data_IF_297515421640
#
_entry.id   IF_297515421640
#
_cell.length_a   1.000
_cell.length_b   1.000
_cell.length_c   1.000
_cell.angle_alpha   90.00
_cell.angle_beta   90.00
_cell.angle_gamma   90.00
#
_symmetry.space_group_name_H-M   'P 1'
#
loop_
_entity.id
_entity.type
_entity.pdbx_description
1 polymer ?
#
# COMPACT_ATOMS: atom_id res chain seq x y z
N UNK A 1 6.69 -19.95 18.06
CA UNK A 1 5.64 -19.04 19.06
C UNK A 1 5.34 -17.84 18.50
N UNK A 2 6.53 -17.38 18.11
CA UNK A 2 6.56 -15.78 17.20
C UNK A 2 5.32 -15.78 16.24
N UNK A 3 5.48 -16.61 14.99
CA UNK A 3 5.37 -16.79 14.18
C UNK A 3 2.84 -16.15 14.01
N UNK A 4 2.50 -17.18 15.16
CA UNK A 4 1.33 -17.20 15.08
C UNK A 4 0.67 -16.16 15.64
N UNK A 5 1.51 -15.07 16.08
CA UNK A 5 0.84 -13.89 16.51
C UNK A 5 0.79 -12.64 15.89
N UNK A 6 2.09 -12.78 15.16
CA UNK A 6 2.45 -11.51 13.60
C UNK A 6 1.19 -12.12 12.52
N UNK A 7 0.69 -12.76 12.74
CA UNK A 7 -0.55 -13.49 11.30
C UNK A 7 -1.77 -13.04 12.06
N UNK A 8 -1.73 -13.08 13.77
CA UNK A 8 -3.16 -13.11 14.06
C UNK A 8 -3.22 -10.94 14.02
N UNK A 9 -2.20 -10.25 13.76
CA UNK A 9 -2.37 -9.01 14.20
C UNK A 9 -2.19 -8.48 12.99
N UNK A 10 -1.58 -9.18 11.78
CA UNK A 10 -2.02 -8.93 10.47
C UNK A 10 -3.52 -8.92 10.15
N UNK A 11 -4.01 -9.86 10.02
CA UNK A 11 -5.52 -10.62 10.08
C UNK A 11 -6.38 -9.50 10.70
N UNK A 12 -6.47 -8.87 12.25
CA UNK A 12 -7.08 -8.31 12.73
C UNK A 12 -6.65 -6.60 12.34
N UNK A 13 -5.76 -6.41 11.73
CA UNK A 13 -5.43 -4.78 11.16
C UNK A 13 -6.49 -4.73 9.54
N UNK A 14 -6.29 -6.20 9.01
CA UNK A 14 -7.04 -6.24 7.55
C UNK A 14 -8.40 -6.45 8.14
N UNK A 15 -8.89 -6.65 8.83
CA UNK A 15 -10.21 -7.07 9.13
C UNK A 15 -10.76 -5.43 9.65
N UNK A 16 -10.23 -4.81 10.58
CA UNK A 16 -10.23 -3.51 10.90
C UNK A 16 -10.67 -2.20 9.39
N UNK A 17 -9.63 -2.97 8.61
CA UNK A 17 -9.41 -2.04 7.38
C UNK A 17 -10.76 -2.32 6.42
N UNK A 18 -11.07 -3.33 6.76
CA UNK A 18 -12.57 -3.78 5.94
C UNK A 18 -13.67 -3.84 6.43
N UNK A 19 -13.62 -3.29 8.04
CA UNK A 19 -15.13 -2.91 8.67
C UNK A 19 -14.92 -1.57 8.71
N UNK A 20 -14.28 -0.77 8.37
CA UNK A 20 -14.02 0.71 7.86
C UNK A 20 -14.99 1.07 7.29
N UNK A 21 -15.27 0.62 6.22
CA UNK A 21 -16.55 1.37 5.12
C UNK A 21 -17.79 0.79 5.72
N UNK A 22 -18.21 0.12 6.57
CA UNK A 22 -19.50 0.09 7.19
C UNK A 22 -20.17 0.85 8.00
N UNK A 23 -19.21 1.92 8.87
CA UNK A 23 -19.24 2.64 9.57
C UNK A 23 -20.07 3.99 9.00
N UNK A 24 -19.51 4.33 7.51
CA UNK A 24 -19.53 5.10 6.75
C UNK A 24 -21.14 5.58 6.03
N UNK A 25 -22.20 4.30 6.16
CA UNK A 25 -23.62 4.66 5.62
C UNK A 25 -24.16 5.84 5.29
N UNK A 26 -24.06 6.97 5.56
CA UNK A 26 -24.99 8.22 5.35
C UNK A 26 -24.52 9.42 4.84
N UNK A 27 -23.92 9.36 3.83
CA UNK A 27 -23.20 10.52 3.41
C UNK A 27 -23.05 9.94 1.65
N UNK A 28 -24.03 10.82 1.05
CA UNK A 28 -23.58 11.56 -0.41
C UNK A 28 -23.00 10.80 -1.39
N UNK A 29 -23.66 11.17 -2.76
CA UNK A 29 -23.08 10.71 -4.28
C UNK A 29 -21.96 10.99 -4.46
N UNK A 30 -20.98 12.33 -3.94
CA UNK A 30 -20.18 12.87 -3.78
C UNK A 30 -18.71 11.46 -3.06
N UNK A 31 -19.26 10.80 -2.49
CA UNK A 31 -17.97 9.78 -2.04
C UNK A 31 -17.66 8.36 -3.23
N UNK A 32 -19.04 8.36 -4.22
CA UNK A 32 -18.94 7.81 -5.62
C UNK A 32 -17.85 8.21 -6.12
N UNK A 33 -17.35 8.97 -6.18
CA UNK A 33 -16.04 9.58 -6.75
C UNK A 33 -14.67 9.30 -6.30
N UNK A 34 -14.64 9.09 -5.38
CA UNK A 34 -13.31 8.72 -4.46
C UNK A 34 -13.22 7.33 -4.58
N UNK A 35 -14.55 6.45 -4.31
CA UNK A 35 -14.17 5.21 -3.93
C UNK A 35 -13.27 4.47 -4.68
N UNK A 36 -13.56 4.40 -5.98
CA UNK A 36 -12.57 3.50 -7.00
C UNK A 36 -11.06 4.03 -7.00
N UNK A 37 -10.93 5.22 -7.19
CA UNK A 37 -9.37 5.75 -6.99
C UNK A 37 -9.06 5.18 -5.42
N UNK A 38 -9.37 5.33 -4.58
CA UNK A 38 -8.91 5.29 -2.95
C UNK A 38 -8.83 3.56 -3.28
N UNK A 39 -9.65 2.72 -3.66
CA UNK A 39 -9.58 1.62 -3.85
C UNK A 39 -7.98 0.79 -4.42
N UNK A 40 -8.12 1.79 -5.50
CA UNK A 40 -7.17 1.42 -6.61
C UNK A 40 -5.74 1.26 -6.28
N UNK A 41 -5.69 2.88 -5.57
CA UNK A 41 -4.60 3.67 -4.84
C UNK A 41 -4.07 2.30 -3.53
N UNK A 42 -5.05 1.91 -2.39
CA UNK A 42 -4.67 1.01 -1.78
C UNK A 42 -4.41 -0.45 -2.16
N UNK A 43 -4.92 -0.64 -3.32
CA UNK A 43 -4.63 -1.85 -3.97
C UNK A 43 -3.51 -2.14 -5.01
N UNK A 44 -2.90 -0.85 -5.50
CA UNK A 44 -1.66 -0.84 -5.77
C UNK A 44 -0.11 -0.63 -4.87
N UNK A 45 -0.82 0.18 -3.81
CA UNK A 45 0.32 0.63 -2.41
C UNK A 45 0.70 -1.00 -1.97
N UNK A 46 -0.69 -1.97 -2.01
CA UNK A 46 -0.79 -3.70 -1.58
C UNK A 46 0.07 -4.38 -2.13
N UNK A 47 -0.14 -4.47 -3.75
CA UNK A 47 0.89 -5.01 -4.44
C UNK A 47 2.34 -4.62 -4.52
N UNK A 48 2.62 -3.44 -4.22
CA UNK A 48 4.02 -2.76 -4.45
C UNK A 48 5.07 -3.46 -2.85
N UNK A 49 4.09 -3.67 -2.19
CA UNK A 49 5.11 -3.86 -0.57
C UNK A 49 4.84 -5.52 -1.02
N UNK A 50 4.01 -6.27 -1.53
CA UNK A 50 3.78 -7.73 -1.46
C UNK A 50 5.11 -7.40 -2.56
N UNK A 51 4.91 -7.59 -3.52
CA UNK A 51 6.39 -7.69 -4.74
C UNK A 51 7.42 -7.18 -4.02
N UNK A 52 8.00 -6.14 -2.98
CA UNK A 52 8.83 -5.62 -2.27
C UNK A 52 9.51 -6.62 -1.25
N UNK A 53 8.34 -7.17 -0.96
CA UNK A 53 8.95 -8.26 0.17
C UNK A 53 9.30 -9.33 -0.19
N UNK A 54 8.69 -9.72 -1.82
CA UNK A 54 9.07 -10.96 -2.06
C UNK A 54 10.20 -10.46 -3.05
N UNK A 55 10.54 -10.04 -3.40
CA UNK A 55 12.16 -9.40 -3.81
C UNK A 55 13.13 -9.47 -2.72
N UNK A 56 13.09 -8.83 -1.84
CA UNK A 56 14.27 -8.90 -0.75
C UNK A 56 14.24 -10.10 0.03
N UNK A 57 13.18 -10.74 0.60
CA UNK A 57 13.25 -11.82 1.23
C UNK A 57 14.09 -13.57 0.68
N UNK A 58 13.13 -13.47 -0.84
CA UNK A 58 13.30 -14.59 -1.61
C UNK A 58 14.51 -14.97 -2.24
N UNK A 59 14.70 -13.17 -2.72
CA UNK A 59 15.92 -12.80 -4.28
C UNK A 59 16.56 -11.88 -4.22
N UNK A 60 17.30 -11.79 -2.60
CA UNK A 60 18.15 -11.24 -2.17
C UNK A 60 18.19 -9.48 -2.96
N UNK A 61 17.25 -9.36 -3.51
CA UNK A 61 17.86 -7.93 -4.07
C UNK A 61 17.86 -6.75 -2.80
N UNK A 62 18.50 -5.54 -3.29
CA UNK A 62 18.63 -4.69 -2.08
C UNK A 62 17.92 -4.07 -2.71
N UNK A 63 17.31 -3.01 -1.58
CA UNK A 63 16.48 -1.77 -1.09
C UNK A 63 17.45 -0.65 -1.59
N UNK A 64 16.51 -0.03 -2.72
CA UNK A 64 17.85 1.20 -3.51
C UNK A 64 16.83 2.48 -2.94
N UNK A 65 16.25 2.31 -1.91
CA UNK A 65 15.88 3.99 -1.24
C UNK A 65 16.30 3.71 0.23
N UNK A 66 16.85 5.05 -0.37
CA UNK A 66 17.69 5.45 1.49
C UNK A 66 17.13 5.51 2.64
N UNK A 67 16.23 5.76 2.34
CA UNK A 67 14.65 5.95 3.60
C UNK A 67 14.76 4.50 4.14
N UNK A 68 14.20 3.55 3.20
CA UNK A 68 14.35 2.25 3.77
C UNK A 68 14.86 1.17 3.99
N UNK A 69 16.15 1.48 3.33
CA UNK A 69 17.41 0.88 3.18
C UNK A 69 17.76 0.27 5.03
N UNK A 70 17.50 0.96 5.54
CA UNK A 70 17.90 0.84 7.69
C UNK A 70 16.61 -0.33 7.78
N UNK A 71 15.59 -0.61 6.78
CA UNK A 71 14.78 -1.46 7.81
C UNK A 71 15.31 -2.99 7.12
N UNK A 72 15.75 -2.91 6.03
CA UNK A 72 15.68 -4.31 4.92
C UNK A 72 16.15 -5.24 5.52
N UNK A 73 16.87 -5.18 6.55
CA UNK A 73 17.13 -6.13 7.30
C UNK A 73 15.81 -7.44 8.32
N UNK A 74 14.89 -6.52 8.12
CA UNK A 74 13.29 -6.59 8.53
C UNK A 74 12.25 -6.81 7.73
N UNK A 75 11.98 -7.35 6.43
CA UNK A 75 11.04 -6.72 5.68
C UNK A 75 10.13 -6.99 6.34
N UNK A 76 9.57 -7.50 6.95
CA UNK A 76 8.56 -7.49 7.37
C UNK A 76 7.50 -6.53 8.18
N UNK A 77 8.93 -5.84 9.11
CA UNK A 77 8.61 -4.37 9.44
C UNK A 77 8.21 -3.37 8.69
N UNK A 78 9.78 -3.32 7.62
CA UNK A 78 9.35 -2.66 6.43
C UNK A 78 7.92 -2.42 5.76
N UNK A 79 7.49 -3.42 5.22
CA UNK A 79 6.39 -3.67 4.79
C UNK A 79 5.30 -3.36 5.70
N UNK A 80 5.19 -3.35 7.09
CA UNK A 80 4.06 -2.92 7.80
C UNK A 80 4.12 -1.72 8.44
N UNK A 81 5.85 -1.17 7.98
CA UNK A 81 5.73 0.13 8.28
C UNK A 81 5.07 1.43 6.84
N UNK A 82 5.58 0.61 6.54
CA UNK A 82 5.36 1.46 4.44
C UNK A 82 4.06 1.16 4.38
N UNK A 83 3.22 0.10 4.22
CA UNK A 83 1.60 -0.29 4.12
C UNK A 83 1.27 0.81 5.20
N UNK A 84 1.41 0.89 6.28
CA UNK A 84 0.97 1.55 7.28
C UNK A 84 0.60 3.25 6.92
N UNK A 85 1.82 3.41 6.43
CA UNK A 85 2.27 5.14 6.03
C UNK A 85 1.72 5.32 4.76
N UNK A 86 1.04 4.47 4.09
CA UNK A 86 0.89 4.46 2.73
C UNK A 86 -0.99 4.88 2.76
N UNK A 87 -1.84 3.89 3.47
CA UNK A 87 -2.62 3.43 3.85
C UNK A 87 -3.05 4.90 5.04
N UNK A 88 -2.25 5.80 5.82
CA UNK A 88 -2.61 6.96 6.46
C UNK A 88 -2.84 8.11 5.64
N UNK A 89 -1.65 7.76 4.54
CA UNK A 89 -1.29 9.38 3.28
C UNK A 89 -2.42 9.24 2.29
N UNK A 90 -3.49 7.82 2.18
CA UNK A 90 -4.50 8.28 1.22
C UNK A 90 -5.71 8.35 2.05
N UNK A 91 -5.88 8.12 3.52
CA UNK A 91 -6.77 8.57 3.79
C UNK A 91 -6.48 9.89 4.28
N UNK A 92 -5.68 10.99 4.69
CA UNK A 92 -5.32 12.29 5.00
C UNK A 92 -5.29 12.81 3.66
N UNK A 93 -5.07 12.06 2.58
CA UNK A 93 -4.98 12.80 1.27
C UNK A 93 -6.59 12.95 1.24
N UNK A 94 -7.54 11.91 1.31
CA UNK A 94 -8.93 12.41 1.39
C UNK A 94 -9.23 12.96 2.02
N UNK A 95 -9.49 12.90 3.20
CA UNK A 95 -10.12 13.94 4.40
C UNK A 95 -9.51 15.58 3.71
N UNK A 96 -8.30 15.73 3.91
CA UNK A 96 -7.61 16.97 3.42
C UNK A 96 -8.43 18.12 1.93
N UNK A 97 -8.23 17.25 0.94
CA UNK A 97 -8.60 17.68 -0.47
C UNK A 97 -10.37 17.34 -1.12
N UNK A 98 -10.61 15.90 -0.33
CA UNK A 98 -11.33 15.97 -0.41
C UNK A 98 -12.43 17.01 -0.62
N UNK A 99 -13.52 17.79 0.33
CA UNK A 99 -13.95 18.52 0.69
C UNK A 99 -13.74 19.59 -0.38
N UNK A 100 -12.57 19.85 -0.75
CA UNK A 100 -12.72 21.41 -1.35
C UNK A 100 -11.93 21.18 -2.83
N UNK A 101 -11.48 20.23 -3.08
CA UNK A 101 -10.23 20.07 -4.33
C UNK A 101 -10.77 18.50 -5.04
N UNK A 102 -11.98 18.12 -4.95
CA UNK A 102 -12.39 16.45 -5.10
C UNK A 102 -11.74 16.42 -6.89
N UNK A 103 -11.54 17.26 -7.88
CA UNK A 103 -10.77 16.71 -8.99
C UNK A 103 -9.31 16.57 -9.04
N UNK A 104 -8.93 17.44 -7.96
CA UNK A 104 -7.69 17.16 -7.62
C UNK A 104 -7.28 15.73 -6.52
N UNK A 105 -8.40 15.69 -5.59
CA UNK A 105 -7.89 13.98 -4.53
C UNK A 105 -8.41 13.36 -6.07
N UNK A 106 -9.08 13.09 -6.59
CA UNK A 106 -9.21 12.04 -7.74
C UNK A 106 -7.46 12.15 -8.51
N UNK A 107 -7.00 13.01 -9.29
CA UNK A 107 -6.19 13.02 -9.91
C UNK A 107 -4.82 12.51 -9.53
N UNK A 108 -4.60 12.35 -7.75
CA UNK A 108 -3.85 12.38 -7.14
C UNK A 108 -3.94 10.90 -6.56
N UNK A 109 -5.19 10.76 -6.20
CA UNK A 109 -5.15 8.97 -5.90
C UNK A 109 -4.85 7.96 -7.66
N UNK A 110 -5.47 8.53 -8.90
CA UNK A 110 -4.55 7.60 -9.73
C UNK A 110 -3.31 7.93 -9.84
N UNK A 111 -2.27 9.16 -9.88
CA UNK A 111 -1.27 9.43 -9.97
C UNK A 111 -0.52 8.39 -9.43
N UNK A 112 -1.31 8.35 -7.56
CA UNK A 112 -0.32 7.50 -6.80
C UNK A 112 -0.51 5.95 -7.15
N UNK A 113 -1.71 5.82 -7.40
CA UNK A 113 -1.93 4.01 -8.14
C UNK A 113 -1.16 3.67 -9.27
N UNK A 114 -1.11 5.03 -10.49
CA UNK A 114 -0.10 4.62 -11.28
C UNK A 114 1.62 4.19 -10.93
N UNK A 115 2.00 5.46 -10.17
CA UNK A 115 3.22 5.15 -9.74
C UNK A 115 3.42 3.75 -8.72
N UNK A 116 2.73 3.15 -8.12
CA UNK A 116 2.30 1.93 -6.63
C UNK A 116 2.36 1.01 -8.06
N UNK A 117 1.31 0.81 -9.13
CA UNK A 117 1.79 -0.29 -10.09
C UNK A 117 2.89 -0.20 -11.14
N UNK A 118 4.04 0.61 -11.13
CA UNK A 118 4.93 0.70 -11.71
C UNK A 118 6.04 0.43 -11.27
N UNK A 119 5.83 0.26 -9.51
CA UNK A 119 6.95 -0.13 -8.58
C UNK A 119 6.80 -1.87 -8.69
N UNK A 120 5.51 -2.19 -8.38
CA UNK A 120 5.32 -3.55 -8.20
C UNK A 120 5.68 -4.05 -9.31
N UNK A 121 5.29 -3.86 -10.46
CA UNK A 121 5.95 -4.16 -12.40
C UNK A 121 7.36 -4.13 -11.75
N UNK A 122 8.05 -3.01 -11.74
CA UNK A 122 9.23 -3.16 -11.91
C UNK A 122 10.06 -4.42 -10.36
N UNK A 123 9.62 -4.61 -9.59
CA UNK A 123 9.79 -5.56 -8.31
C UNK A 123 9.72 -6.99 -8.93
N UNK A 124 8.68 -6.82 -10.11
CA UNK A 124 8.36 -8.21 -10.48
C UNK A 124 9.64 -8.95 -11.57
N UNK A 125 9.80 -7.51 -12.48
CA UNK A 125 10.63 -8.04 -13.42
C UNK A 125 12.16 -7.79 -12.79
N UNK A 126 12.71 -7.58 -11.86
CA UNK A 126 13.84 -7.73 -11.14
C UNK A 126 13.45 -9.04 -10.66
N UNK A 127 12.87 -9.83 -9.99
CA UNK A 127 12.69 -10.91 -9.15
C UNK A 127 13.26 -11.88 -10.51
N UNK A 128 12.35 -11.98 -11.70
CA UNK A 128 12.78 -12.34 -12.58
C UNK A 128 14.41 -13.01 -13.28
N UNK A 129 14.56 -11.30 -13.59
CA UNK A 129 16.16 -11.01 -13.50
C UNK A 129 17.35 -11.84 -12.43
N UNK A 130 16.76 -11.59 -11.50
CA UNK A 130 17.69 -12.40 -10.33
C UNK A 130 17.05 -13.85 -10.37
N UNK A 131 16.55 -14.55 -10.68
CA UNK A 131 16.26 -15.80 -11.00
C UNK A 131 17.26 -16.23 -11.95
N UNK A 132 17.66 -15.68 -13.11
CA UNK A 132 17.85 -16.47 -14.42
C UNK A 132 20.12 -16.05 -14.51
N UNK A 133 20.27 -15.22 -13.01
CA UNK A 133 21.68 -15.26 -12.58
C UNK A 133 22.18 -16.91 -11.77
#
# INVERSE_FOLDING_TARGET
>A
MLHSRCVRVLAAALCLALLAPSLATAQEPQRSRLYWPTIAAGSAATADWITTYHALKFYRVQETNPLLKPLQASPGRMISLGGAMDLAGIAAWNATLSPKHEKLAVAGLWAMTAFRAYLAIHNHLNEHRAERR
#
